data_IF_264369870810
#
_entry.id   IF_264369870810
#
_cell.length_a   1.000
_cell.length_b   1.000
_cell.length_c   1.000
_cell.angle_alpha   90.00
_cell.angle_beta   90.00
_cell.angle_gamma   90.00
#
_symmetry.space_group_name_H-M   'P 1'
#
loop_
_entity.id
_entity.type
_entity.pdbx_description
1 polymer ?
#
# COMPACT_ATOMS: atom_id res chain seq x y z
N UNK A 1 14.79 2.04 7.66
CA UNK A 1 15.15 3.56 7.85
C UNK A 1 13.48 4.15 7.32
N UNK A 2 13.23 5.11 7.04
CA UNK A 2 12.17 5.73 7.27
C UNK A 2 11.72 5.87 5.87
N UNK A 3 10.54 6.10 4.98
CA UNK A 3 10.49 6.54 3.70
C UNK A 3 10.21 7.95 3.73
N UNK A 4 10.99 8.36 2.27
CA UNK A 4 11.10 9.91 1.74
C UNK A 4 9.41 10.48 2.07
N UNK A 5 9.41 11.76 2.65
CA UNK A 5 7.79 12.20 2.71
C UNK A 5 7.36 12.55 1.52
N UNK A 6 8.21 12.58 0.22
CA UNK A 6 7.45 13.00 -1.23
C UNK A 6 6.99 11.13 -1.90
N UNK A 7 8.07 10.47 -1.16
CA UNK A 7 6.78 9.35 -1.37
C UNK A 7 5.41 8.67 -1.12
N UNK A 8 5.55 9.42 0.00
CA UNK A 8 4.42 8.85 0.82
C UNK A 8 2.92 10.40 0.18
N UNK A 9 3.54 11.23 0.38
CA UNK A 9 2.70 12.18 -0.75
C UNK A 9 2.08 11.48 -1.97
N UNK A 10 3.06 11.29 -2.63
CA UNK A 10 2.58 10.32 -3.85
C UNK A 10 1.83 9.08 -3.96
N UNK A 11 1.72 8.79 -2.52
CA UNK A 11 0.86 6.86 -2.36
C UNK A 11 -0.23 7.82 -2.16
N UNK A 12 -0.41 8.64 -1.36
CA UNK A 12 -1.79 9.20 -0.28
C UNK A 12 -2.49 9.86 -1.85
N UNK A 13 -1.57 10.63 -2.35
CA UNK A 13 -2.06 11.43 -3.75
C UNK A 13 -2.92 10.14 -4.94
N UNK A 14 -2.44 9.17 -5.33
CA UNK A 14 -2.56 8.39 -6.12
C UNK A 14 -3.75 7.11 -5.34
N UNK A 15 -4.02 6.95 -4.00
CA UNK A 15 -4.83 6.66 -3.60
C UNK A 15 -6.19 7.25 -3.46
N UNK A 16 -5.77 8.97 -3.19
CA UNK A 16 -7.03 9.96 -3.43
C UNK A 16 -7.59 10.08 -4.83
N UNK A 17 -6.69 10.30 -6.07
CA UNK A 17 -7.15 9.99 -7.60
C UNK A 17 -8.12 8.50 -7.60
N UNK A 18 -7.63 7.43 -7.50
CA UNK A 18 -8.51 6.20 -7.62
C UNK A 18 -9.75 6.26 -6.41
N UNK A 19 -10.14 7.12 -5.91
CA UNK A 19 -11.16 7.50 -4.57
C UNK A 19 -11.24 5.70 -3.62
N UNK A 20 -9.62 5.92 -3.85
CA UNK A 20 -10.13 4.25 -3.01
C UNK A 20 -10.04 5.01 -0.80
N UNK A 21 -10.27 4.08 -0.14
CA UNK A 21 -10.16 4.55 1.32
C UNK A 21 -8.64 5.00 1.76
N UNK A 22 -8.39 6.09 2.69
CA UNK A 22 -6.87 6.20 2.99
C UNK A 22 -6.50 4.84 3.80
N UNK A 23 -6.95 4.05 4.24
CA UNK A 23 -6.18 2.56 5.25
C UNK A 23 -5.41 2.59 4.21
N UNK A 24 -6.00 2.20 2.40
CA UNK A 24 -4.60 1.81 1.55
C UNK A 24 -3.68 2.39 1.74
N UNK A 25 -3.81 3.52 1.33
CA UNK A 25 -2.01 4.61 1.43
C UNK A 25 -1.69 4.13 2.74
N UNK A 26 -2.25 3.99 4.26
CA UNK A 26 -1.65 3.74 5.32
C UNK A 26 -1.10 2.27 5.45
N UNK A 27 -1.73 1.15 4.54
CA UNK A 27 -1.05 0.05 4.44
C UNK A 27 -0.23 -0.21 3.57
N UNK A 28 0.48 0.50 2.55
CA UNK A 28 1.21 0.68 1.51
C UNK A 28 2.53 1.39 1.72
N UNK A 29 1.83 1.89 2.94
CA UNK A 29 3.01 2.98 3.56
C UNK A 29 3.79 2.41 4.67
N UNK A 30 3.01 1.76 5.19
CA UNK A 30 3.52 0.72 6.54
C UNK A 30 4.56 -0.41 6.00
N UNK A 31 3.96 -0.76 4.83
CA UNK A 31 4.28 -2.04 3.87
C UNK A 31 5.91 -1.15 3.72
N UNK A 32 5.95 -0.45 2.58
CA UNK A 32 7.10 -0.05 2.55
C UNK A 32 8.30 0.49 3.86
N UNK A 33 7.73 0.91 4.22
CA UNK A 33 8.49 0.96 5.84
C UNK A 33 9.10 -0.13 6.54
N UNK A 34 8.24 -1.16 6.44
CA UNK A 34 8.66 -2.95 7.09
C UNK A 34 10.01 -3.64 5.78
N UNK A 35 9.55 -3.08 4.60
CA UNK A 35 10.76 -3.72 3.79
C UNK A 35 12.26 -2.85 3.65
N UNK A 36 11.90 -1.43 3.95
CA UNK A 36 13.02 -0.42 4.17
C UNK A 36 13.44 -0.74 5.15
N UNK A 37 12.91 -1.43 6.31
CA UNK A 37 13.70 -2.33 7.75
C UNK A 37 14.50 -3.20 7.75
N UNK A 38 14.63 -4.37 6.63
CA UNK A 38 14.45 -4.98 5.87
C UNK A 38 14.13 -6.47 7.06
N UNK A 39 12.59 -6.02 7.76
CA UNK A 39 12.35 -6.55 8.83
C UNK A 39 10.97 -7.75 8.16
N UNK A 40 11.03 -7.90 7.37
CA UNK A 40 10.01 -8.70 5.78
C UNK A 40 11.14 -10.46 5.47
N UNK A 41 10.54 -11.23 5.36
CA UNK A 41 11.00 -12.64 4.84
C UNK A 41 10.32 -12.12 3.57
N UNK A 42 11.38 -12.86 2.22
CA UNK A 42 11.01 -12.43 0.96
C UNK A 42 9.97 -12.84 0.80
N UNK A 43 9.15 -14.23 0.93
CA UNK A 43 7.83 -14.43 1.27
C UNK A 43 6.98 -13.50 1.68
N UNK A 44 7.07 -13.03 3.49
CA UNK A 44 6.08 -11.93 3.52
C UNK A 44 6.14 -11.26 2.97
N UNK A 45 6.87 -10.39 2.07
CA UNK A 45 6.98 -8.96 0.97
C UNK A 45 5.94 -9.63 -0.44
N UNK A 46 5.78 -10.78 -0.84
CA UNK A 46 4.95 -11.50 -2.27
C UNK A 46 3.61 -11.52 -1.21
N UNK A 47 3.41 -12.16 -0.22
CA UNK A 47 2.37 -12.25 0.29
C UNK A 47 1.50 -11.30 0.45
N UNK A 48 2.25 -10.18 1.09
CA UNK A 48 1.08 -8.75 1.33
C UNK A 48 1.26 -7.88 0.06
N UNK A 49 2.29 -8.25 -1.33
CA UNK A 49 1.73 -7.43 -2.10
C UNK A 49 0.70 -8.08 -2.51
N UNK A 50 0.25 -9.29 -2.86
CA UNK A 50 -1.06 -9.92 -3.36
C UNK A 50 -2.21 -9.23 -2.58
N UNK A 51 -2.12 -9.04 -1.15
CA UNK A 51 -2.95 -9.20 0.04
C UNK A 51 -3.53 -7.09 -0.07
N UNK A 52 -2.62 -6.68 -0.37
CA UNK A 52 -2.65 -5.00 -0.86
C UNK A 52 -3.28 -5.02 -2.38
N UNK A 53 -2.95 -5.75 -3.12
CA UNK A 53 -3.36 -6.00 -4.92
C UNK A 53 -5.15 -6.28 -4.96
N UNK A 54 -5.14 -7.17 -3.81
CA UNK A 54 -6.57 -7.74 -3.42
C UNK A 54 -7.64 -6.69 -2.77
N UNK A 55 -7.16 -6.07 -1.85
CA UNK A 55 -7.86 -5.31 -1.33
C UNK A 55 -8.39 -3.81 -2.35
N UNK A 56 -7.39 -3.28 -2.62
CA UNK A 56 -7.76 -2.84 -4.24
C UNK A 56 -8.59 -2.95 -5.18
N UNK A 57 -8.84 -4.38 -5.68
CA UNK A 57 -9.59 -4.99 -6.13
C UNK A 57 -10.77 -5.56 -5.72
N UNK A 58 -11.17 -5.49 -4.47
CA UNK A 58 -12.33 -5.74 -4.05
C UNK A 58 -13.16 -4.54 -3.77
N UNK A 59 -12.97 -3.29 -3.52
CA UNK A 59 -13.46 -1.97 -3.29
C UNK A 59 -13.48 -1.27 -4.56
N UNK A 60 -12.93 -1.80 -5.61
CA UNK A 60 -13.63 -1.51 -7.05
C UNK A 60 -14.28 -2.16 -7.59
N UNK A 61 -14.81 -3.11 -7.65
CA UNK A 61 -15.88 -4.34 -7.81
C UNK A 61 -17.58 -4.32 -7.48
N UNK A 62 -17.65 -2.74 -6.26
CA UNK A 62 -18.72 -2.93 -6.71
C UNK A 62 -19.46 -1.48 -6.81
N UNK A 63 -18.94 -1.22 -8.05
CA UNK A 63 -19.61 -0.37 -8.58
C UNK A 63 -19.82 -1.42 -9.98
N UNK A 64 -21.26 -1.98 -9.67
CA UNK A 64 -22.13 -2.45 -11.06
C UNK A 64 -23.78 -2.10 -10.45
#
# INVERSE_FOLDING_TARGET
MSIEPEIKKAIEDSVEEMSQDDSVSRQIISWLEAINKNTLSDSDKAQRLELIYESIKIENSYED
#
